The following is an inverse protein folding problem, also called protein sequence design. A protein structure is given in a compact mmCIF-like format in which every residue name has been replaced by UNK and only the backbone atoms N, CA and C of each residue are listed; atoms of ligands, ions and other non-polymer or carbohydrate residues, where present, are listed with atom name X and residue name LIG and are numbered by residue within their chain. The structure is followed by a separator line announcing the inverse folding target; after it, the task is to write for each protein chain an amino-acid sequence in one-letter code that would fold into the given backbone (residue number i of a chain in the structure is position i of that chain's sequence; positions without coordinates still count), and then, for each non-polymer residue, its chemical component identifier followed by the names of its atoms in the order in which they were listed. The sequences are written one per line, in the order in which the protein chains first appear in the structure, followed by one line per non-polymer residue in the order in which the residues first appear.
data_IF_307465085049
#
_entry.id   IF_307465085049
#
_cell.length_a   1.000
_cell.length_b   1.000
_cell.length_c   1.000
_cell.angle_alpha   90.00
_cell.angle_beta   90.00
_cell.angle_gamma   90.00
#
_symmetry.space_group_name_H-M   'P 1'
#
loop_
_entity.id
_entity.type
_entity.pdbx_description
1 polymer ?
#
# COMPACT_ATOMS: atom_id res chain seq x y z
N UNK A 1 -74.10 3.89 32.51
CA UNK A 1 -73.13 3.35 31.67
C UNK A 1 -72.35 4.29 30.82
N UNK A 2 -70.89 4.14 31.17
CA UNK A 2 -70.37 5.80 30.72
C UNK A 2 -68.54 4.86 29.84
N UNK A 3 -68.98 4.66 28.71
CA UNK A 3 -67.56 4.15 27.94
C UNK A 3 -66.42 5.79 27.83
N UNK A 4 -65.62 5.62 28.66
CA UNK A 4 -64.55 6.24 28.98
C UNK A 4 -63.36 5.80 27.73
N UNK A 5 -63.49 6.52 27.05
CA UNK A 5 -62.56 7.15 25.49
C UNK A 5 -61.23 7.18 25.89
N UNK A 6 -60.17 6.48 26.54
CA UNK A 6 -58.99 6.55 26.19
C UNK A 6 -58.83 7.03 25.34
N UNK A 7 -57.21 8.03 25.04
CA UNK A 7 -56.96 8.99 23.87
C UNK A 7 -56.04 7.45 23.48
N UNK A 8 -55.04 7.26 22.45
CA UNK A 8 -54.50 6.47 21.81
C UNK A 8 -53.17 7.16 22.33
N UNK A 9 -52.28 6.75 23.22
CA UNK A 9 -51.28 6.64 23.88
C UNK A 9 -50.05 6.82 22.46
N UNK A 10 -49.17 8.02 22.95
CA UNK A 10 -47.98 8.26 21.84
C UNK A 10 -47.15 7.31 21.83
N UNK A 11 -46.84 6.89 20.34
CA UNK A 11 -46.15 5.71 19.80
C UNK A 11 -44.62 5.98 20.58
N UNK A 12 -44.04 4.50 21.12
CA UNK A 12 -42.38 4.14 21.63
C UNK A 12 -41.68 5.33 21.27
N UNK A 13 -41.06 5.93 22.36
CA UNK A 13 -39.96 6.88 22.16
C UNK A 13 -38.86 6.28 21.43
N UNK A 14 -38.78 7.21 20.91
CA UNK A 14 -37.24 6.81 19.53
C UNK A 14 -35.90 6.45 20.40
N UNK A 15 -36.13 5.38 19.97
CA UNK A 15 -34.93 4.33 20.60
C UNK A 15 -34.04 4.96 20.22
N UNK A 16 -33.30 6.18 20.80
CA UNK A 16 -31.81 6.42 20.66
C UNK A 16 -30.76 5.46 21.13
N UNK A 17 -30.30 4.74 19.29
CA UNK A 17 -29.17 3.98 18.99
C UNK A 17 -28.15 4.78 19.87
N UNK A 18 -27.84 4.04 21.02
CA UNK A 18 -26.23 4.44 21.34
C UNK A 18 -25.44 4.39 20.05
N UNK A 19 -24.99 4.72 19.11
CA UNK A 19 -23.87 4.37 18.45
C UNK A 19 -22.94 4.41 18.95
N UNK A 20 -22.52 3.16 19.29
CA UNK A 20 -21.72 2.43 19.84
C UNK A 20 -20.21 2.99 19.18
N UNK A 21 -19.78 4.19 19.15
CA UNK A 21 -18.25 4.57 18.62
C UNK A 21 -17.58 3.46 19.17
N UNK A 22 -17.56 2.33 18.14
CA UNK A 22 -16.16 1.36 18.39
C UNK A 22 -14.56 2.48 17.79
N UNK A 23 -13.62 2.19 19.18
CA UNK A 23 -12.60 2.96 19.38
C UNK A 23 -11.40 2.10 17.69
N UNK A 24 -11.52 2.95 17.23
CA UNK A 24 -10.34 3.02 15.95
C UNK A 24 -9.00 2.19 16.78
N UNK A 25 -9.09 0.62 15.97
CA UNK A 25 -7.74 0.51 16.71
C UNK A 25 -7.01 0.68 17.01
N UNK A 26 -5.76 1.04 17.81
CA UNK A 26 -4.21 1.69 17.64
C UNK A 26 -3.44 0.76 16.73
N UNK A 27 -4.06 -0.30 15.72
CA UNK A 27 -3.00 -0.83 14.75
C UNK A 27 -3.18 0.21 13.56
N UNK A 28 -4.58 0.33 13.37
CA UNK A 28 -4.86 1.25 12.08
C UNK A 28 -3.69 2.31 11.68
N UNK A 29 -3.31 2.99 12.89
CA UNK A 29 -2.40 4.20 12.82
C UNK A 29 -1.13 3.83 12.96
N UNK A 30 -0.93 3.22 13.30
CA UNK A 30 0.77 2.71 13.54
C UNK A 30 0.49 1.63 11.83
N UNK A 31 0.12 1.37 11.15
CA UNK A 31 -0.21 0.95 9.70
C UNK A 31 0.35 1.72 8.67
N UNK A 32 -0.64 3.00 9.17
CA UNK A 32 -0.51 4.21 8.32
C UNK A 32 0.64 4.95 8.56
N UNK A 33 1.22 4.88 9.47
CA UNK A 33 3.00 5.80 10.06
C UNK A 33 3.55 5.06 9.12
N UNK A 34 3.87 3.33 9.47
CA UNK A 34 4.39 3.11 8.49
C UNK A 34 4.70 2.98 6.95
N UNK A 35 3.65 3.31 6.62
CA UNK A 35 3.06 3.70 5.32
C UNK A 35 3.53 4.86 4.60
N UNK A 36 3.69 5.83 5.14
CA UNK A 36 3.92 7.13 4.90
C UNK A 36 5.70 7.17 5.18
N UNK A 37 6.45 6.44 6.02
CA UNK A 37 7.71 6.02 6.42
C UNK A 37 8.31 5.57 5.01
N UNK A 38 7.72 4.32 5.01
CA UNK A 38 7.97 3.90 3.81
C UNK A 38 8.37 4.50 2.28
N UNK A 39 7.14 5.45 2.30
CA UNK A 39 6.95 6.40 0.84
C UNK A 39 7.92 7.44 1.10
N UNK A 40 7.97 7.79 2.39
CA UNK A 40 8.89 9.13 2.46
C UNK A 40 10.48 8.44 2.48
N UNK A 41 10.74 7.14 2.42
CA UNK A 41 11.91 6.26 2.17
C UNK A 41 12.19 6.05 1.08
N UNK A 42 11.38 6.03 0.42
CA UNK A 42 11.41 5.24 -1.37
C UNK A 42 11.50 7.00 -2.37
N UNK A 43 10.84 8.03 -1.29
CA UNK A 43 10.83 9.50 -2.38
C UNK A 43 12.62 9.68 -2.10
N UNK A 44 12.61 10.29 -0.77
CA UNK A 44 14.57 10.49 -0.82
C UNK A 44 15.40 9.51 -1.39
N UNK A 45 15.17 8.26 -1.67
CA UNK A 45 15.84 7.05 -2.16
C UNK A 45 15.72 7.12 -3.45
N UNK A 46 15.23 7.31 -4.37
CA UNK A 46 15.11 7.81 -5.74
C UNK A 46 15.51 8.77 -6.10
N UNK A 47 15.81 9.69 -5.17
CA UNK A 47 16.32 11.09 -5.52
C UNK A 47 17.45 11.15 -5.88
N UNK A 48 18.45 10.40 -5.15
CA UNK A 48 19.55 9.72 -5.16
C UNK A 48 20.24 8.36 -6.04
N UNK A 49 18.80 8.40 -6.67
CA UNK A 49 19.04 6.99 -7.62
C UNK A 49 18.94 6.01 -7.29
N UNK A 50 18.76 5.56 -6.12
CA UNK A 50 18.66 4.55 -5.20
C UNK A 50 17.34 3.62 -5.70
N UNK A 51 16.79 3.20 -7.07
CA UNK A 51 15.71 2.59 -7.45
C UNK A 51 15.48 1.45 -7.02
N UNK A 52 16.23 0.89 -6.26
CA UNK A 52 15.89 -0.66 -5.96
C UNK A 52 15.54 -0.71 -4.22
N UNK A 53 15.52 0.46 -3.66
CA UNK A 53 14.73 0.67 -2.31
C UNK A 53 13.20 0.35 -2.64
N UNK A 54 13.24 0.48 -3.87
CA UNK A 54 11.32 0.75 -4.19
C UNK A 54 11.26 -1.19 -3.77
N UNK A 55 11.37 -1.60 -4.24
CA UNK A 55 11.75 -3.24 -4.44
C UNK A 55 11.54 -3.92 -3.03
N UNK A 56 12.55 -3.24 -2.33
CA UNK A 56 13.03 -3.69 -0.96
C UNK A 56 11.57 -3.16 0.09
N UNK A 57 11.31 -2.16 -0.20
CA UNK A 57 10.04 -1.53 0.94
C UNK A 57 8.79 -2.30 0.52
N UNK A 58 8.58 -2.72 -0.76
CA UNK A 58 8.11 -3.39 -1.55
C UNK A 58 7.93 -4.75 -0.75
N UNK A 59 9.17 -5.67 -0.80
CA UNK A 59 9.37 -6.56 -0.43
C UNK A 59 8.85 -6.85 0.87
N UNK A 60 9.69 -6.01 2.04
CA UNK A 60 8.89 -5.62 3.41
C UNK A 60 7.34 -5.32 3.58
N UNK A 61 7.12 -5.25 2.55
CA UNK A 61 5.43 -4.98 2.92
C UNK A 61 4.48 -6.44 2.52
N UNK A 62 5.88 -7.31 1.31
CA UNK A 62 5.29 -8.65 1.20
C UNK A 62 5.40 -9.35 2.71
N UNK A 63 6.19 -9.50 2.99
CA UNK A 63 6.33 -9.76 4.73
C UNK A 63 5.29 -10.17 5.08
N UNK A 64 5.46 -9.02 5.70
CA UNK A 64 4.38 -8.10 7.01
C UNK A 64 2.93 -8.72 6.74
N UNK A 65 2.64 -8.52 5.75
CA UNK A 65 1.01 -8.73 5.73
C UNK A 65 0.76 -9.82 4.68
N UNK A 66 0.36 -10.95 5.41
CA UNK A 66 0.02 -12.81 4.23
C UNK A 66 -1.15 -12.70 3.88
N UNK A 67 -1.82 -11.11 3.48
CA UNK A 67 -3.33 -11.03 2.52
C UNK A 67 -2.72 -10.99 1.17
N UNK A 68 -3.38 -11.69 0.45
CA UNK A 68 -4.00 -10.71 -1.05
C UNK A 68 -3.79 -9.20 -0.71
N UNK A 69 -4.22 -8.94 0.07
CA UNK A 69 -4.44 -7.10 0.16
C UNK A 69 -2.90 -6.83 0.31
N UNK A 70 -2.08 -7.52 0.52
CA UNK A 70 -0.56 -7.16 0.97
C UNK A 70 -0.24 -6.28 -0.63
N UNK A 71 -0.42 -7.35 -1.42
CA UNK A 71 -0.14 -6.96 -3.59
C UNK A 71 -0.63 -5.47 -3.50
N UNK A 72 -1.92 -5.38 -3.25
CA UNK A 72 -2.24 -4.17 -3.37
C UNK A 72 -1.76 -3.30 -2.74
N UNK A 73 -1.31 -3.50 -1.71
CA UNK A 73 -0.34 -2.51 -0.18
C UNK A 73 0.90 -1.94 -1.31
N UNK A 74 1.47 -2.80 -1.71
CA UNK A 74 2.88 -3.01 -2.29
C UNK A 74 2.46 -1.86 -3.52
N UNK A 75 1.42 -2.44 -4.85
CA UNK A 75 1.46 -1.69 -5.59
C UNK A 75 1.22 0.03 -5.51
N UNK A 76 0.32 -0.20 -4.76
CA UNK A 76 -0.17 1.92 -4.70
C UNK A 76 0.88 2.30 -3.59
N UNK A 77 1.69 1.44 -2.99
CA UNK A 77 3.13 2.39 -2.41
C UNK A 77 4.29 2.59 -3.14
N UNK A 78 4.37 1.63 -4.38
CA UNK A 78 5.23 1.99 -5.30
C UNK A 78 4.27 3.09 -6.43
N UNK A 79 3.25 2.88 -6.87
CA UNK A 79 2.26 4.18 -7.25
C UNK A 79 2.75 5.52 -6.98
N UNK A 80 2.30 6.11 -5.57
CA UNK A 80 2.10 6.81 -4.99
C UNK A 80 3.90 7.42 -4.62
N UNK A 81 4.78 6.79 -4.10
CA UNK A 81 6.35 7.40 -3.92
C UNK A 81 6.25 7.56 -5.45
N UNK A 82 6.44 7.27 -6.58
CA UNK A 82 6.97 7.71 -7.69
C UNK A 82 6.26 8.56 -8.13
N UNK A 83 4.67 8.37 -7.82
CA UNK A 83 4.34 9.88 -8.61
C UNK A 83 3.87 11.05 -7.52
N UNK A 84 4.00 10.81 -6.23
CA UNK A 84 4.14 12.33 -5.19
C UNK A 84 5.34 13.40 -5.80
N UNK A 85 6.64 12.95 -5.99
CA UNK A 85 7.99 13.57 -6.24
C UNK A 85 7.31 14.28 -7.48
N UNK A 86 6.72 13.56 -8.82
CA UNK A 86 6.42 14.21 -9.75
C UNK A 86 5.63 15.57 -9.93
N UNK A 87 4.13 15.52 -8.76
CA UNK A 87 3.87 16.35 -8.16
C UNK A 87 4.09 17.39 -7.53
N UNK A 88 5.30 17.17 -6.77
CA UNK A 88 6.25 18.44 -5.93
C UNK A 88 6.43 18.61 -6.50
N UNK A 89 7.43 18.39 -7.46
CA UNK A 89 8.59 18.87 -8.40
C UNK A 89 7.41 20.08 -9.37
N UNK A 90 6.22 19.39 -10.04
CA UNK A 90 5.59 20.51 -10.49
C UNK A 90 5.32 21.31 -10.03
N UNK A 91 5.05 21.47 -8.57
CA UNK A 91 4.34 22.85 -7.76
C UNK A 91 5.34 23.89 -7.76
N UNK A 92 6.73 23.08 -7.64
CA UNK A 92 8.11 23.88 -7.26
C UNK A 92 8.36 24.41 -8.76
N UNK A 93 8.02 24.21 -9.98
CA UNK A 93 7.92 24.44 -11.38
C UNK A 93 9.16 24.36 -11.53
N UNK A 94 9.43 23.06 -11.68
CA UNK A 94 10.40 22.14 -12.03
C UNK A 94 10.48 21.78 -13.63
N UNK A 95 11.18 22.31 -14.31
CA UNK A 95 10.68 22.16 -15.74
C UNK A 95 10.91 20.34 -16.45
N UNK A 96 10.32 19.14 -15.08
CA UNK A 96 10.29 17.91 -15.50
C UNK A 96 9.69 17.80 -16.23
N UNK A 97 8.35 18.69 -17.07
CA UNK A 97 7.87 18.62 -18.12
C UNK A 97 8.46 18.50 -19.07
N UNK A 98 9.42 19.17 -19.63
CA UNK A 98 10.17 19.65 -20.84
C UNK A 98 11.03 18.12 -20.75
N UNK A 99 11.63 17.99 -20.23
CA UNK A 99 12.81 16.42 -19.81
C UNK A 99 12.08 15.55 -20.10
N UNK A 100 10.87 15.20 -19.74
CA UNK A 100 9.74 14.03 -20.03
C UNK A 100 9.66 13.92 -21.06
N UNK A 101 8.91 15.13 -21.72
CA UNK A 101 8.67 15.30 -22.92
C UNK A 101 9.53 14.76 -24.08
N UNK A 102 10.81 15.74 -24.14
CA UNK A 102 11.57 15.32 -24.70
C UNK A 102 11.90 13.81 -24.83
N UNK A 103 12.17 13.22 -23.91
CA UNK A 103 12.48 11.14 -23.57
C UNK A 103 10.76 10.72 -24.37
N UNK A 104 9.63 11.53 -24.26
CA UNK A 104 8.83 10.72 -24.90
C UNK A 104 8.81 11.10 -26.30
N UNK A 105 8.87 11.96 -26.79
CA UNK A 105 9.51 12.54 -28.47
C UNK A 105 10.50 11.34 -28.97
N UNK A 106 11.69 11.41 -28.43
CA UNK A 106 13.24 10.54 -28.51
C UNK A 106 12.39 8.66 -28.98
N UNK A 107 11.40 8.36 -28.20
CA UNK A 107 10.99 6.99 -27.93
C UNK A 107 10.19 6.50 -29.24
N UNK A 108 9.43 8.06 -29.65
CA UNK A 108 8.43 7.47 -30.61
C UNK A 108 7.32 7.55 -29.96
N UNK A 109 6.78 8.22 -28.51
CA UNK A 109 5.60 8.14 -27.93
C UNK A 109 4.60 9.53 -28.07
N UNK A 110 5.56 10.37 -28.82
CA UNK A 110 4.33 11.41 -28.85
C UNK A 110 4.98 12.85 -27.78
N UNK A 111 4.34 13.84 -28.15
CA UNK A 111 4.90 14.90 -26.93
C UNK A 111 4.06 15.64 -25.73
N UNK A 112 2.88 14.02 -25.24
CA UNK A 112 2.40 14.01 -24.42
C UNK A 112 3.18 13.85 -23.40
N UNK A 113 2.44 14.59 -22.17
CA UNK A 113 3.31 14.63 -20.92
C UNK A 113 2.58 13.25 -20.24
N UNK A 114 1.55 13.31 -20.60
CA UNK A 114 0.58 11.75 -19.46
C UNK A 114 1.53 10.84 -19.81
N UNK A 115 2.38 10.41 -21.37
CA UNK A 115 3.25 9.40 -21.29
C UNK A 115 3.95 8.92 -20.16
N UNK A 116 4.94 9.77 -20.03
CA UNK A 116 5.95 9.65 -19.20
C UNK A 116 6.10 9.17 -17.51
N UNK A 117 4.48 10.11 -17.12
CA UNK A 117 4.18 10.22 -16.15
C UNK A 117 3.53 8.54 -15.80
N UNK A 118 2.33 8.03 -16.31
CA UNK A 118 1.88 7.29 -16.31
C UNK A 118 3.26 5.60 -16.60
N UNK A 119 4.22 5.58 -17.28
CA UNK A 119 5.11 4.99 -17.23
C UNK A 119 6.31 5.22 -15.92
N UNK A 120 6.37 6.29 -15.07
CA UNK A 120 7.06 6.69 -14.11
C UNK A 120 6.45 5.85 -12.75
N UNK A 121 4.53 5.67 -12.98
CA UNK A 121 3.86 5.76 -12.18
C UNK A 121 4.26 3.69 -12.36
N UNK A 122 3.76 3.16 -12.86
CA UNK A 122 3.61 1.70 -13.87
C UNK A 122 4.87 1.28 -13.27
N UNK A 123 6.33 1.51 -13.43
CA UNK A 123 7.74 1.06 -12.73
C UNK A 123 7.52 1.26 -11.45
N UNK A 124 7.39 2.11 -10.85
CA UNK A 124 7.26 2.09 -9.43
C UNK A 124 6.30 1.42 -8.65
N UNK A 125 5.10 0.79 -9.39
CA UNK A 125 4.03 0.11 -8.89
C UNK A 125 5.14 -1.50 -9.09
N UNK A 126 5.28 -1.91 -10.64
CA UNK A 126 5.39 -2.97 -10.41
C UNK A 126 7.37 -3.37 -9.53
N UNK A 127 8.11 -2.32 -9.73
CA UNK A 127 8.95 -2.47 -9.18
C UNK A 127 8.67 -3.17 -7.72
N UNK A 128 7.91 -2.41 -6.98
CA UNK A 128 7.54 -2.36 -5.78
C UNK A 128 6.86 -4.04 -5.51
N UNK A 129 5.57 -4.13 -6.58
CA UNK A 129 5.12 -5.35 -6.37
C UNK A 129 6.27 -6.70 -6.77
N UNK A 130 7.40 -6.88 -7.78
CA UNK A 130 8.14 -7.20 -7.88
C UNK A 130 9.59 -8.03 -6.81
N UNK A 131 9.66 -7.17 -5.91
CA UNK A 131 10.09 -7.20 -4.31
C UNK A 131 9.15 -7.71 -3.33
N UNK A 132 7.99 -7.45 -3.59
CA UNK A 132 6.60 -7.99 -2.43
C UNK A 132 6.26 -9.84 -2.96
N UNK A 133 7.02 -10.09 -4.50
CA UNK A 133 6.30 -11.30 -5.12
C UNK A 133 7.76 -12.09 -4.72
N UNK A 134 9.10 -11.10 -4.80
CA UNK A 134 10.67 -12.50 -4.52
C UNK A 134 10.11 -12.37 -3.18
N UNK A 135 10.44 -11.36 -2.05
CA UNK A 135 10.29 -11.74 -0.71
C UNK A 135 9.84 -12.78 -0.20
N UNK A 136 8.20 -12.54 -0.62
CA UNK A 136 7.72 -13.79 -0.05
C UNK A 136 7.58 -15.37 -0.61
N UNK A 137 8.05 -15.62 -2.33
CA UNK A 137 8.83 -16.45 -3.02
C UNK A 137 9.86 -16.79 -1.55
N UNK A 138 11.14 -16.52 -1.45
CA UNK A 138 12.12 -16.85 -0.35
C UNK A 138 11.75 -17.20 0.81
N UNK A 139 10.81 -16.37 1.42
CA UNK A 139 10.42 -16.84 2.86
C UNK A 139 9.32 -17.98 2.58
N UNK A 140 8.59 -18.52 1.84
CA UNK A 140 7.81 -19.80 1.47
C UNK A 140 9.57 -20.69 1.49
N UNK A 141 10.16 -20.22 0.88
CA UNK A 141 11.46 -21.32 0.65
C UNK A 141 12.19 -21.94 1.89
N UNK A 142 12.60 -20.44 2.32
CA UNK A 142 13.17 -20.68 4.01
C UNK A 142 12.30 -21.54 4.63
N UNK A 143 11.31 -21.34 4.55
CA UNK A 143 10.35 -22.02 5.87
C UNK A 143 10.07 -23.30 5.94
N UNK A 144 9.97 -24.11 4.00
CA UNK A 144 10.04 -25.20 4.12
C UNK A 144 11.25 -26.35 4.36
N UNK A 145 12.29 -25.41 4.15
CA UNK A 145 13.89 -26.04 4.44
C UNK A 145 13.15 -26.00 6.06
N UNK A 146 13.46 -25.40 6.67
CA UNK A 146 13.40 -25.50 8.09
C UNK A 146 12.64 -26.39 9.00
N UNK A 147 11.12 -26.64 8.16
CA UNK A 147 10.73 -27.67 8.66
C UNK A 147 10.67 -29.03 8.36
N UNK A 148 11.67 -29.44 7.45
CA UNK A 148 12.25 -30.52 6.92
C UNK A 148 13.45 -30.89 7.73
N UNK A 149 14.58 -29.91 7.65
CA UNK A 149 15.66 -29.68 9.20
C UNK A 149 15.04 -30.88 10.38
N UNK A 150 13.45 -29.95 10.80
CA UNK A 150 13.45 -30.07 12.31
C UNK A 150 12.62 -31.47 12.13
N UNK A 151 11.85 -32.05 11.14
CA UNK A 151 11.44 -33.49 11.09
C UNK A 151 12.91 -34.40 10.82
N UNK A 152 13.85 -34.16 9.98
CA UNK A 152 15.20 -35.20 10.81
C UNK A 152 15.52 -35.38 11.64
N UNK A 153 16.11 -34.07 12.37
CA UNK A 153 16.09 -33.89 14.23
C UNK A 153 15.80 -35.03 15.05
N UNK A 154 14.41 -35.12 14.73
CA UNK A 154 13.40 -36.02 15.36
C UNK A 154 13.47 -37.12 14.99
N UNK A 155 13.64 -37.78 14.30
CA UNK A 155 13.88 -39.20 13.58
C UNK A 155 15.32 -39.74 14.16
N UNK A 156 16.30 -39.20 14.24
CA UNK A 156 17.48 -39.27 15.19
C UNK A 156 17.51 -39.46 16.57
N UNK A 157 16.74 -38.66 17.44
CA UNK A 157 16.51 -38.61 18.52
C UNK A 157 15.23 -39.86 19.00
N UNK A 158 14.80 -40.56 18.06
CA UNK A 158 14.25 -41.71 18.71
C UNK A 158 14.78 -42.94 18.28
#
# INVERSE_FOLDING_TARGET
MTDNYAPPGKGPNKTQVKEKRRPVPAKRYLVIALWLIAIAVVWISNDHGMWIITSVAGGFWGMIFKSKKSYLGALCLGALAWFLPLIWDTLLGLDISKAGTVVAELAGLGGSLLIPILITIITGALLSLAGAFLARSIFMLSKSRLSLLAQANREQTE
#
